data_IF_837969490671
#
_entry.id   IF_837969490671
#
_cell.length_a   1.000
_cell.length_b   1.000
_cell.length_c   1.000
_cell.angle_alpha   90.00
_cell.angle_beta   90.00
_cell.angle_gamma   90.00
#
_symmetry.space_group_name_H-M   'P 1'
#
loop_
_entity.id
_entity.type
_entity.pdbx_description
1 polymer ?
#
# COMPACT_ATOMS: atom_id res chain seq x y z
N UNK A 1 -14.46 45.65 15.12
CA UNK A 1 -13.27 45.20 14.23
C UNK A 1 -12.62 44.22 14.00
N UNK A 2 -12.18 44.22 13.15
CA UNK A 2 -11.48 43.09 12.29
C UNK A 2 -10.22 42.48 12.90
N UNK A 3 -10.01 41.80 13.52
CA UNK A 3 -8.35 41.71 13.77
C UNK A 3 -7.00 40.78 13.14
N UNK A 4 -6.43 41.70 13.57
CA UNK A 4 -5.18 41.14 12.07
C UNK A 4 -4.96 39.69 12.33
N UNK A 5 -4.42 39.20 11.49
CA UNK A 5 -4.06 37.80 11.73
C UNK A 5 -2.75 38.11 12.21
N UNK A 6 -2.13 38.87 12.27
CA UNK A 6 -0.53 38.72 13.91
C UNK A 6 -1.22 38.75 15.03
N UNK A 7 -2.18 39.49 15.52
CA UNK A 7 -3.04 39.76 16.56
C UNK A 7 -3.47 38.28 17.08
N UNK A 8 -4.44 37.68 16.22
CA UNK A 8 -4.91 36.44 16.35
C UNK A 8 -3.85 34.93 16.54
N UNK A 9 -2.37 35.45 15.66
CA UNK A 9 -1.52 33.91 16.36
C UNK A 9 -0.59 34.73 17.39
N UNK A 10 -0.77 35.93 17.99
CA UNK A 10 -0.36 36.56 19.02
C UNK A 10 -0.91 35.91 20.14
N UNK A 11 -2.48 36.08 20.25
CA UNK A 11 -3.08 35.35 21.33
C UNK A 11 -2.99 33.73 21.33
N UNK A 12 -3.01 33.18 20.37
CA UNK A 12 -3.10 31.36 20.23
C UNK A 12 -1.54 31.23 21.17
N UNK A 13 -0.72 31.82 20.51
CA UNK A 13 0.74 31.76 21.78
C UNK A 13 0.92 32.01 22.87
N UNK A 14 0.32 33.25 23.19
CA UNK A 14 -0.19 33.50 24.66
C UNK A 14 -0.47 32.33 24.96
N UNK A 15 -2.20 31.77 24.94
CA UNK A 15 -2.55 30.92 25.70
C UNK A 15 -1.34 29.78 25.77
N UNK A 16 -0.95 29.13 24.41
CA UNK A 16 -0.27 28.13 24.83
C UNK A 16 1.25 28.02 25.96
N UNK A 17 1.64 28.99 25.91
CA UNK A 17 2.98 29.64 26.75
C UNK A 17 2.01 29.93 28.00
N UNK A 18 1.09 30.19 28.37
CA UNK A 18 0.19 29.85 29.51
C UNK A 18 0.06 28.60 30.26
N UNK A 19 -0.44 27.95 29.30
CA UNK A 19 -0.47 26.27 29.52
C UNK A 19 0.74 25.56 29.55
N UNK A 20 1.98 25.63 28.94
CA UNK A 20 3.11 24.90 28.96
C UNK A 20 4.51 25.88 28.64
N UNK A 21 5.40 25.25 29.71
CA UNK A 21 6.37 26.03 29.60
C UNK A 21 7.37 25.89 28.58
N UNK A 22 7.89 27.27 27.79
CA UNK A 22 8.40 26.51 26.49
C UNK A 22 9.69 27.62 26.44
N UNK A 23 10.43 27.03 25.77
CA UNK A 23 11.99 28.19 26.01
C UNK A 23 11.35 29.66 24.66
N UNK A 24 12.59 30.40 25.01
CA UNK A 24 11.92 31.29 23.84
C UNK A 24 12.58 31.00 22.36
N UNK A 25 13.05 30.33 22.16
CA UNK A 25 13.34 29.68 20.80
C UNK A 25 12.18 28.85 20.52
N UNK A 26 11.84 28.09 20.96
CA UNK A 26 10.47 27.33 20.76
C UNK A 26 9.41 28.57 20.64
N UNK A 27 8.71 29.48 21.39
CA UNK A 27 7.90 30.58 21.09
C UNK A 27 8.10 31.04 19.70
N UNK A 28 9.55 31.60 19.35
CA UNK A 28 9.68 32.62 18.09
C UNK A 28 9.28 31.20 17.33
N UNK A 29 9.34 29.91 17.36
CA UNK A 29 9.09 29.09 16.45
C UNK A 29 7.91 28.69 15.93
N UNK A 30 6.66 28.62 17.24
CA UNK A 30 5.31 28.33 17.06
C UNK A 30 4.93 29.73 16.65
N UNK A 31 5.21 31.19 16.64
CA UNK A 31 4.41 32.11 16.23
C UNK A 31 4.61 32.10 15.25
N UNK A 32 5.44 31.84 14.50
CA UNK A 32 5.95 31.82 12.81
C UNK A 32 5.30 30.98 11.80
N UNK A 33 5.34 29.89 12.64
CA UNK A 33 4.45 28.68 12.31
C UNK A 33 2.90 28.65 12.46
N UNK A 34 2.21 29.31 13.39
CA UNK A 34 0.91 29.66 13.74
C UNK A 34 0.18 30.73 12.66
N UNK A 35 1.27 31.66 12.20
CA UNK A 35 1.30 33.01 11.51
C UNK A 35 1.35 32.55 9.74
N UNK A 36 2.16 31.54 9.52
CA UNK A 36 2.36 30.63 8.16
C UNK A 36 1.05 30.03 7.76
N UNK A 37 0.19 28.81 8.93
CA UNK A 37 -0.92 28.30 8.37
C UNK A 37 -2.07 29.32 8.94
N UNK A 38 -2.38 30.10 9.45
CA UNK A 38 -3.18 30.90 9.03
C UNK A 38 -3.44 31.53 7.61
N UNK A 39 -1.95 32.04 7.47
CA UNK A 39 -1.98 32.88 5.95
C UNK A 39 -2.32 31.89 5.07
N UNK A 40 -1.92 30.44 4.91
CA UNK A 40 -2.83 29.68 4.27
C UNK A 40 -3.93 29.63 4.01
N UNK A 41 -4.47 29.61 5.44
CA UNK A 41 -6.09 29.20 5.75
C UNK A 41 -6.52 30.39 5.17
N UNK A 42 -6.55 31.64 5.61
CA UNK A 42 -6.67 32.87 4.39
C UNK A 42 -6.84 32.90 3.17
N UNK A 43 -5.54 32.43 2.35
CA UNK A 43 -5.51 32.63 0.73
C UNK A 43 -6.60 31.04 0.06
N UNK A 44 -6.64 30.21 1.19
CA UNK A 44 -7.55 29.24 0.44
C UNK A 44 -8.92 29.71 0.80
N UNK A 45 -9.43 30.32 2.02
CA UNK A 45 -10.50 31.44 1.79
C UNK A 45 -11.26 31.91 0.83
N UNK A 46 -10.13 32.70 0.68
CA UNK A 46 -10.06 33.50 -0.32
C UNK A 46 -10.16 32.93 -2.14
N UNK A 47 -9.47 32.12 -1.99
CA UNK A 47 -9.59 30.98 -3.19
C UNK A 47 -10.84 30.40 -3.74
N UNK A 48 -11.78 30.84 -2.93
CA UNK A 48 -12.89 29.22 -3.06
C UNK A 48 -12.30 27.73 -3.20
N UNK A 49 -11.10 27.39 -2.65
CA UNK A 49 -10.85 25.98 -2.83
C UNK A 49 -10.98 25.81 -1.16
N UNK A 50 -12.13 24.26 -1.58
CA UNK A 50 -12.49 23.36 -0.15
C UNK A 50 -11.10 22.58 0.14
N UNK A 51 -10.31 23.75 1.43
CA UNK A 51 -9.53 22.96 1.80
C UNK A 51 -10.12 21.38 2.50
N UNK A 52 -10.24 20.39 2.24
CA UNK A 52 -10.44 19.10 2.67
C UNK A 52 -9.58 19.14 4.23
N UNK A 53 -10.42 19.58 5.18
CA UNK A 53 -9.92 19.57 6.66
C UNK A 53 -9.39 17.62 7.00
N UNK A 54 -8.44 17.54 6.31
CA UNK A 54 -7.30 16.24 6.69
C UNK A 54 -6.72 16.42 7.90
N UNK A 55 -7.31 16.02 9.27
CA UNK A 55 -5.89 15.85 10.17
C UNK A 55 -4.37 16.25 9.76
N UNK A 56 -3.63 16.33 10.30
CA UNK A 56 -2.39 16.31 10.64
C UNK A 56 -1.50 15.45 10.77
N UNK A 57 -1.86 14.07 9.84
CA UNK A 57 -1.59 13.12 9.81
C UNK A 57 -0.04 13.68 9.11
N UNK A 58 0.82 14.03 9.54
CA UNK A 58 2.23 14.13 9.13
C UNK A 58 2.59 14.78 8.01
N UNK A 59 2.53 15.69 7.77
CA UNK A 59 3.41 16.57 6.82
C UNK A 59 5.03 15.91 6.47
N UNK A 60 4.93 15.71 5.54
CA UNK A 60 7.00 15.54 5.14
C UNK A 60 7.67 14.09 5.48
N UNK A 61 7.00 12.71 4.76
CA UNK A 61 8.42 12.65 4.09
C UNK A 61 8.39 12.36 2.80
N UNK A 62 9.23 13.14 2.49
CA UNK A 62 9.98 12.87 1.07
C UNK A 62 9.80 11.30 0.32
N UNK A 63 10.24 11.86 -0.98
CA UNK A 63 10.14 10.47 -1.34
C UNK A 63 11.81 9.27 -1.31
N UNK A 64 11.72 8.99 0.29
CA UNK A 64 12.54 8.37 1.22
C UNK A 64 12.05 7.29 0.61
N UNK A 65 12.72 6.72 -0.18
CA UNK A 65 12.76 5.42 -1.08
C UNK A 65 12.58 4.03 0.35
N UNK A 66 11.02 4.06 0.57
CA UNK A 66 10.80 3.47 1.33
C UNK A 66 10.93 1.75 0.77
N UNK A 67 11.91 1.22 1.68
CA UNK A 67 12.09 -0.04 1.14
C UNK A 67 11.06 -0.75 0.64
N UNK A 68 10.63 -1.90 0.07
CA UNK A 68 9.68 -2.59 -0.45
C UNK A 68 8.86 -3.68 1.09
N UNK A 69 10.00 -4.15 2.04
CA UNK A 69 9.97 -4.12 2.98
C UNK A 69 8.96 -3.34 4.17
N UNK A 70 9.07 -2.00 3.98
CA UNK A 70 8.66 -0.87 5.11
C UNK A 70 7.38 -0.06 4.45
N UNK A 71 6.89 -0.90 3.43
CA UNK A 71 5.61 -0.21 2.56
C UNK A 71 4.86 -1.23 3.38
N UNK A 72 4.56 -2.47 3.98
CA UNK A 72 3.48 -3.12 4.05
C UNK A 72 3.72 -3.19 5.59
N UNK A 73 2.83 -2.43 6.64
CA UNK A 73 2.77 -2.50 8.13
C UNK A 73 1.56 -3.12 8.78
N UNK A 74 1.64 -3.01 10.17
CA UNK A 74 1.03 -3.92 10.72
C UNK A 74 -0.44 -3.40 9.95
N UNK A 75 -1.11 -2.18 10.38
CA UNK A 75 -2.61 -1.81 10.45
C UNK A 75 -2.56 -1.54 8.79
N UNK A 76 -1.87 -0.65 8.47
CA UNK A 76 -1.85 0.37 6.79
C UNK A 76 -0.73 -0.53 5.93
N UNK A 77 -0.83 -0.31 4.71
CA UNK A 77 -0.25 -0.66 3.56
C UNK A 77 0.13 0.97 2.91
N UNK A 78 1.30 1.24 2.61
CA UNK A 78 1.57 2.39 1.67
C UNK A 78 2.14 2.23 0.70
N UNK A 79 1.25 2.73 -0.50
CA UNK A 79 1.86 2.17 -2.18
C UNK A 79 3.08 3.17 -2.59
N UNK A 80 4.06 2.45 -2.75
CA UNK A 80 5.50 2.70 -3.56
C UNK A 80 5.27 3.65 -4.57
N UNK A 81 4.34 4.26 -5.43
CA UNK A 81 4.23 5.45 -6.01
C UNK A 81 3.89 5.88 -6.33
N UNK A 82 2.57 6.30 -5.14
CA UNK A 82 2.39 7.21 -5.04
C UNK A 82 1.80 7.72 -3.56
N UNK A 83 2.64 6.94 -2.57
CA UNK A 83 2.50 6.94 -1.14
C UNK A 83 0.76 7.37 -0.54
N UNK A 84 0.19 6.39 -1.12
CA UNK A 84 -1.43 6.32 -0.47
C UNK A 84 -1.62 5.26 0.23
N UNK A 85 -1.76 5.78 1.73
CA UNK A 85 -1.76 4.72 2.39
C UNK A 85 -3.77 3.89 2.43
N UNK A 86 -3.29 2.42 2.48
CA UNK A 86 -4.29 1.94 2.35
C UNK A 86 -4.24 0.74 3.15
N UNK A 87 -5.88 -0.10 4.06
CA UNK A 87 -5.84 -1.30 4.44
C UNK A 87 -4.82 -2.83 3.64
N UNK A 88 -5.30 -2.53 2.25
CA UNK A 88 -4.76 -3.28 1.02
C UNK A 88 -4.48 -2.60 0.05
N UNK A 89 -3.50 -3.09 -1.41
CA UNK A 89 -3.27 -2.54 -2.49
C UNK A 89 -4.76 -3.23 -3.31
N UNK A 90 -5.77 -2.40 -4.14
CA UNK A 90 -6.77 -3.06 -4.62
C UNK A 90 -5.99 -3.12 -5.84
N UNK A 91 -6.33 -3.59 -7.09
CA UNK A 91 -6.44 -4.08 -8.74
C UNK A 91 -6.15 -2.66 -8.73
N UNK A 92 -7.35 -2.12 -8.40
CA UNK A 92 -8.52 -0.45 -8.45
C UNK A 92 -6.89 0.45 -8.69
N UNK A 93 -6.23 0.37 -7.24
CA UNK A 93 -5.43 1.19 -7.58
C UNK A 93 -4.04 1.38 -8.33
N UNK A 94 -4.33 -0.28 -8.71
CA UNK A 94 -2.61 -0.61 -9.39
C UNK A 94 -3.01 0.06 -10.86
N UNK A 95 -4.37 0.00 -11.55
CA UNK A 95 -4.45 0.28 -12.88
C UNK A 95 -4.91 1.77 -12.99
N UNK A 96 -4.99 2.36 -11.96
CA UNK A 96 -4.82 3.81 -11.75
C UNK A 96 -3.70 4.49 -12.23
N UNK A 97 -2.48 3.88 -11.57
CA UNK A 97 -1.10 3.60 -12.09
C UNK A 97 -0.39 3.22 -13.45
N UNK A 98 -1.41 2.37 -13.88
CA UNK A 98 -1.42 1.77 -15.47
C UNK A 98 -0.31 -0.03 -15.42
N UNK A 99 -0.54 -0.03 -14.13
CA UNK A 99 0.24 -1.46 -13.96
C UNK A 99 -0.72 -2.49 -12.86
N UNK A 100 -0.58 -3.89 -13.17
CA UNK A 100 -1.01 -5.00 -12.76
C UNK A 100 0.02 -5.60 -11.26
N UNK A 101 -0.88 -6.01 -10.62
CA UNK A 101 -0.06 -6.41 -9.34
C UNK A 101 0.66 -7.37 -9.38
N UNK A 102 1.26 -8.56 -10.68
CA UNK A 102 2.24 -8.93 -11.27
C UNK A 102 3.45 -7.89 -11.00
N UNK A 103 3.07 -7.36 -12.33
CA UNK A 103 4.02 -5.72 -12.24
C UNK A 103 4.13 -5.11 -11.30
N UNK A 104 3.57 -4.38 -10.07
CA UNK A 104 4.20 -3.93 -9.35
C UNK A 104 5.14 -4.75 -8.19
N UNK A 105 4.90 -6.08 -7.94
CA UNK A 105 5.84 -7.01 -7.28
C UNK A 105 7.20 -7.09 -7.69
N UNK A 106 7.19 -7.45 -9.23
CA UNK A 106 8.32 -7.68 -10.11
C UNK A 106 9.18 -5.82 -9.80
N UNK A 107 8.63 -4.97 -10.37
CA UNK A 107 9.02 -3.49 -10.18
C UNK A 107 9.90 -3.56 -8.53
N UNK A 108 9.12 -3.87 -7.76
CA UNK A 108 9.86 -3.56 -6.46
C UNK A 108 10.24 -4.84 -5.73
N UNK A 109 10.24 -5.96 -6.23
CA UNK A 109 11.12 -6.98 -5.60
C UNK A 109 10.23 -8.06 -4.72
N UNK A 110 8.58 -8.23 -4.71
CA UNK A 110 8.06 -8.56 -3.78
C UNK A 110 7.85 -10.38 -3.92
N UNK A 111 7.86 -11.31 -3.05
CA UNK A 111 7.75 -12.73 -3.32
C UNK A 111 6.30 -12.50 -3.98
N UNK A 112 6.09 -13.60 -4.77
CA UNK A 112 4.29 -13.52 -5.26
C UNK A 112 3.79 -14.19 -3.84
N UNK A 113 3.91 -14.66 -3.21
CA UNK A 113 3.75 -15.27 -1.96
C UNK A 113 3.04 -14.14 -0.74
N UNK A 114 4.00 -12.69 -1.00
CA UNK A 114 3.89 -12.30 -0.22
C UNK A 114 2.38 -11.02 -0.54
N UNK A 115 1.55 -11.24 0.51
CA UNK A 115 0.38 -10.15 0.53
C UNK A 115 0.87 -9.11 0.50
N UNK A 116 -0.10 -8.06 -0.50
CA UNK A 116 0.20 -6.82 -0.61
C UNK A 116 -1.38 -5.83 -0.18
N UNK A 117 -1.28 -6.17 1.64
CA UNK A 117 -2.45 -6.44 2.64
C UNK A 117 -1.78 -5.91 4.01
N UNK A 118 -2.05 -5.65 4.78
CA UNK A 118 -1.46 -5.13 6.14
C UNK A 118 -1.49 -6.04 7.04
N UNK A 119 -0.37 -6.28 7.54
CA UNK A 119 -0.45 -7.74 8.85
C UNK A 119 -2.08 -7.89 9.36
N UNK A 120 -2.10 -6.85 10.13
CA UNK A 120 -3.50 -7.15 10.42
C UNK A 120 -4.63 -7.91 9.75
N UNK A 121 -5.00 -7.01 8.54
CA UNK A 121 -5.65 -7.41 7.70
C UNK A 121 -5.73 -9.07 7.24
N UNK A 122 -4.39 -9.50 7.03
CA UNK A 122 -3.97 -10.74 6.85
C UNK A 122 -3.77 -11.97 7.38
N UNK A 123 -3.56 -11.22 9.01
CA UNK A 123 -4.41 -12.29 10.31
C UNK A 123 -5.64 -12.93 10.82
N UNK A 124 -6.63 -11.90 10.35
CA UNK A 124 -7.87 -11.28 10.11
C UNK A 124 -8.65 -12.40 9.34
N UNK A 125 -7.87 -12.10 8.35
CA UNK A 125 -8.87 -13.15 7.22
C UNK A 125 -8.23 -14.49 7.31
N UNK A 126 -6.86 -14.65 7.64
CA UNK A 126 -6.34 -16.55 8.04
C UNK A 126 -7.30 -17.33 9.37
N UNK A 127 -7.14 -16.39 10.14
CA UNK A 127 -8.25 -16.48 11.49
C UNK A 127 -9.77 -16.94 10.98
N UNK A 128 -10.44 -16.09 10.07
CA UNK A 128 -11.40 -16.42 9.69
C UNK A 128 -11.83 -17.99 8.80
N UNK A 129 -10.72 -18.18 8.02
CA UNK A 129 -10.42 -18.91 7.91
C UNK A 129 -10.09 -20.86 8.30
N UNK A 130 -9.45 -20.21 9.07
CA UNK A 130 -9.53 -21.42 9.88
C UNK A 130 -10.56 -21.50 10.93
N UNK A 131 -11.59 -20.42 10.99
CA UNK A 131 -12.38 -21.09 11.81
C UNK A 131 -13.86 -21.41 10.85
N UNK A 132 -13.58 -21.58 9.34
CA UNK A 132 -14.37 -22.17 9.01
C UNK A 132 -13.80 -23.45 7.84
N UNK A 133 -12.87 -23.64 8.80
CA UNK A 133 -12.14 -24.97 8.81
C UNK A 133 -11.87 -25.18 7.15
N UNK A 134 -11.50 -24.41 6.38
CA UNK A 134 -11.14 -24.13 5.11
C UNK A 134 -9.92 -25.34 5.15
N UNK A 135 -8.33 -24.75 6.11
CA UNK A 135 -7.61 -25.81 5.89
C UNK A 135 -7.63 -27.14 6.17
N UNK A 136 -8.64 -27.96 6.78
CA UNK A 136 -8.72 -29.34 6.99
C UNK A 136 -9.31 -29.87 5.54
N UNK A 137 -10.67 -28.81 4.97
CA UNK A 137 -10.83 -29.35 3.42
C UNK A 137 -10.26 -29.59 2.32
N UNK A 138 -8.56 -28.27 2.75
CA UNK A 138 -7.97 -28.30 1.64
C UNK A 138 -6.96 -29.50 1.60
N UNK A 139 -6.63 -29.93 2.43
CA UNK A 139 -5.95 -31.32 3.27
C UNK A 139 -6.30 -32.42 2.52
N UNK A 140 -7.74 -32.92 3.10
CA UNK A 140 -8.31 -33.77 2.64
C UNK A 140 -8.48 -33.91 1.05
N UNK A 141 -8.98 -32.95 0.15
CA UNK A 141 -8.72 -32.29 -1.05
C UNK A 141 -7.34 -32.91 -1.81
N UNK A 142 -6.31 -32.57 -1.43
CA UNK A 142 -5.37 -32.86 -1.60
C UNK A 142 -4.80 -34.43 -1.31
N UNK A 143 -5.05 -34.98 -0.45
CA UNK A 143 -5.14 -36.61 -0.40
C UNK A 143 -5.92 -37.20 -1.65
N UNK A 144 -7.29 -36.98 -1.50
CA UNK A 144 -8.23 -36.81 -2.34
C UNK A 144 -7.53 -37.18 -4.48
N UNK A 145 -7.32 -36.02 -4.57
CA UNK A 145 -6.40 -36.01 -5.83
C UNK A 145 -5.15 -36.80 -5.91
N UNK A 146 -4.51 -36.93 -4.46
CA UNK A 146 -3.41 -37.84 -4.74
C UNK A 146 -3.53 -39.01 -5.23
N UNK A 147 -4.52 -39.67 -4.58
CA UNK A 147 -5.11 -40.80 -4.52
C UNK A 147 -5.92 -41.24 -5.90
N UNK A 148 -6.60 -40.57 -6.43
CA UNK A 148 -6.74 -40.87 -7.36
C UNK A 148 -5.86 -40.35 -8.41
N UNK A 149 -4.55 -39.69 -8.40
CA UNK A 149 -3.53 -39.97 -9.17
C UNK A 149 -3.01 -41.19 -9.39
N UNK A 150 -2.88 -41.87 -8.13
CA UNK A 150 -2.20 -42.91 -7.47
C UNK A 150 -3.09 -43.88 -8.94
N UNK A 151 -4.25 -44.07 -8.73
CA UNK A 151 -5.32 -45.18 -9.34
C UNK A 151 -4.95 -44.91 -10.91
N UNK A 152 -4.66 -44.04 -11.30
CA UNK A 152 -4.65 -43.37 -12.85
C UNK A 152 -3.06 -44.01 -13.61
N UNK A 153 -1.95 -44.13 -12.80
CA UNK A 153 -0.67 -44.10 -13.04
C UNK A 153 -0.07 -45.71 -12.88
N UNK A 154 -0.79 -47.00 -12.61
CA UNK A 154 -0.39 -48.04 -12.45
C UNK A 154 -0.13 -48.90 -14.13
N UNK A 155 1.10 -49.23 -14.33
CA UNK A 155 1.63 -49.51 -15.74
C UNK A 155 1.14 -49.55 -16.98
N UNK A 156 1.01 -49.05 -18.03
CA UNK A 156 0.70 -50.19 -19.23
C UNK A 156 2.50 -50.14 -19.73
N UNK A 157 3.80 -51.15 -19.59
CA UNK A 157 4.41 -51.26 -20.49
C UNK A 157 4.33 -51.93 -21.74
N UNK A 158 4.97 -51.48 -22.84
CA UNK A 158 4.56 -52.42 -24.06
C UNK A 158 4.56 -51.34 -25.12
N UNK A 159 5.15 -50.71 -26.15
CA UNK A 159 5.96 -51.27 -26.72
C UNK A 159 7.18 -49.99 -27.26
N UNK A 160 8.37 -49.72 -27.91
CA UNK A 160 8.86 -48.63 -28.37
C UNK A 160 8.40 -48.91 -30.17
N UNK A 161 7.97 -47.37 -30.51
CA UNK A 161 7.98 -47.07 -31.40
C UNK A 161 8.81 -45.46 -31.85
N UNK A 162 9.82 -45.59 -32.31
CA UNK A 162 10.61 -43.91 -32.10
C UNK A 162 9.44 -43.31 -33.86
N UNK A 163 9.50 -41.96 -33.89
CA UNK A 163 9.75 -41.40 -34.33
C UNK A 163 8.58 -39.76 -33.88
N UNK A 164 9.92 -38.98 -34.69
CA UNK A 164 9.39 -37.96 -35.79
C UNK A 164 9.05 -36.41 -34.05
N UNK A 165 10.45 -35.72 -34.08
CA UNK A 165 9.82 -34.15 -33.74
C UNK A 165 9.75 -33.34 -34.79
N UNK A 166 8.64 -32.29 -34.97
CA UNK A 166 8.26 -31.86 -35.73
C UNK A 166 8.99 -30.27 -35.14
N UNK A 167 9.83 -29.98 -35.89
CA UNK A 167 10.62 -28.39 -35.22
C UNK A 167 9.53 -26.92 -35.74
N UNK A 168 8.93 -26.43 -34.49
CA UNK A 168 8.33 -25.43 -34.64
C UNK A 168 9.28 -24.55 -35.18
N UNK A 169 9.12 -23.96 -36.41
CA UNK A 169 9.38 -22.69 -36.86
C UNK A 169 9.25 -21.72 -36.08
N UNK A 170 9.82 -20.32 -35.69
CA UNK A 170 9.36 -19.47 -35.00
C UNK A 170 9.61 -18.41 -36.38
N UNK A 171 8.28 -18.24 -37.21
CA UNK A 171 8.58 -16.65 -37.77
C UNK A 171 8.43 -15.41 -37.18
N UNK A 172 9.88 -15.16 -37.38
CA UNK A 172 10.14 -13.46 -37.12
C UNK A 172 9.73 -12.55 -37.88
N UNK A 173 8.34 -11.90 -37.67
CA UNK A 173 8.15 -10.94 -39.11
C UNK A 173 8.81 -9.61 -38.58
N UNK A 174 9.72 -9.05 -39.43
CA UNK A 174 10.62 -8.08 -39.40
C UNK A 174 9.66 -6.70 -39.92
N UNK A 175 9.98 -5.98 -39.47
CA UNK A 175 9.48 -4.76 -39.87
C UNK A 175 9.53 -4.01 -41.27
N UNK A 176 8.57 -3.81 -41.81
CA UNK A 176 8.33 -2.47 -42.53
C UNK A 176 8.07 -1.34 -42.29
#
# INVERSE_FOLDING_TARGET
>A
MSKKLIEIASEIVQTQVSLTSMSATDIAASLRQVFSTLQELEKAETAAIYIECTQPAAEEVAATKLSPANSIQNDKVICLECGAEMRQLTSKHLVSHGMSQKEYRKKYGFTMATPLAAKSLTKARSKAAKKRGLPEKLKQAIEARRLAKAKTSKPAITEKVTAGKPKRTRIRKKKA
#
